data_IF_223497152871
#
_entry.id   IF_223497152871
#
_cell.length_a   1.000
_cell.length_b   1.000
_cell.length_c   1.000
_cell.angle_alpha   90.00
_cell.angle_beta   90.00
_cell.angle_gamma   90.00
#
_symmetry.space_group_name_H-M   'P 1'
#
loop_
_entity.id
_entity.type
_entity.pdbx_description
1 polymer ?
#
# COMPACT_ATOMS: atom_id res chain seq x y z
N UNK A 1 0.58 10.05 13.00
CA UNK A 1 1.36 9.27 12.55
C UNK A 1 3.09 10.08 12.34
N UNK A 2 4.04 9.89 12.89
CA UNK A 2 5.19 10.49 12.85
C UNK A 2 6.29 10.29 11.37
N UNK A 3 6.37 11.30 10.91
CA UNK A 3 7.23 11.48 9.76
C UNK A 3 7.94 10.31 9.59
N UNK A 4 8.81 9.87 10.89
CA UNK A 4 10.00 8.50 10.82
C UNK A 4 9.24 7.30 10.71
N UNK A 5 8.04 7.40 11.35
CA UNK A 5 7.22 5.85 11.12
C UNK A 5 6.59 6.16 9.47
N UNK A 6 6.55 7.04 9.11
CA UNK A 6 5.98 7.32 7.34
C UNK A 6 7.22 6.81 6.85
N UNK A 7 8.45 7.30 7.01
CA UNK A 7 9.48 6.74 6.43
C UNK A 7 10.31 5.65 6.54
N UNK A 8 9.61 5.05 7.51
CA UNK A 8 9.95 3.43 7.69
C UNK A 8 8.73 2.89 7.01
N UNK A 9 7.56 2.90 6.88
CA UNK A 9 6.79 2.33 6.21
C UNK A 9 7.15 2.38 4.32
N UNK A 10 7.74 3.57 3.93
CA UNK A 10 8.26 3.43 2.79
C UNK A 10 8.97 2.79 2.48
N UNK A 11 10.27 2.49 3.18
CA UNK A 11 11.30 1.51 3.34
C UNK A 11 10.95 0.35 2.92
N UNK A 12 10.13 -0.21 4.16
CA UNK A 12 9.86 -1.25 4.47
C UNK A 12 8.92 -2.20 3.37
N UNK A 13 8.19 -1.29 2.56
CA UNK A 13 7.06 -0.94 1.32
C UNK A 13 8.02 -1.71 0.40
N UNK A 14 9.32 -0.54 -0.38
CA UNK A 14 10.31 -0.76 -1.22
C UNK A 14 10.94 -2.55 -0.74
N UNK A 15 11.54 -2.47 0.69
CA UNK A 15 12.20 -3.65 0.68
C UNK A 15 11.29 -5.33 0.76
N UNK A 16 10.00 -5.01 0.73
CA UNK A 16 9.09 -5.50 0.17
C UNK A 16 8.63 -5.97 -1.38
N UNK A 17 9.83 -5.06 -1.63
CA UNK A 17 9.11 -5.13 -3.72
C UNK A 17 7.43 -4.67 -3.79
N UNK A 18 6.89 -4.20 -2.92
CA UNK A 18 5.22 -3.45 -3.38
C UNK A 18 5.91 -2.20 -3.62
N UNK A 19 7.00 -1.53 -4.19
CA UNK A 19 6.79 0.10 -4.60
C UNK A 19 8.39 -0.63 -5.37
N UNK A 20 8.46 -0.62 -6.48
CA UNK A 20 9.32 -0.65 -7.78
C UNK A 20 10.21 0.77 -7.58
N UNK A 21 11.55 0.40 -8.14
CA UNK A 21 12.31 1.27 -8.18
C UNK A 21 11.80 2.65 -9.03
N UNK A 22 11.11 2.91 -9.19
CA UNK A 22 10.29 4.13 -10.31
C UNK A 22 9.38 4.60 -9.06
N UNK A 23 8.60 4.10 -7.78
CA UNK A 23 7.95 4.62 -7.10
C UNK A 23 6.90 3.49 -6.97
N UNK A 24 6.33 3.05 -8.21
CA UNK A 24 5.23 2.45 -8.31
C UNK A 24 4.67 1.78 -7.67
N UNK A 25 3.73 1.09 -6.72
CA UNK A 25 2.80 0.06 -6.30
C UNK A 25 2.52 -1.05 -6.68
N UNK A 26 2.97 -1.88 -6.44
CA UNK A 26 2.50 -3.25 -7.06
C UNK A 26 1.07 -3.97 -6.65
N UNK A 27 -0.04 -3.57 -7.24
CA UNK A 27 -1.16 -3.56 -6.13
C UNK A 27 -1.20 -5.29 -5.34
N UNK A 28 -1.16 -6.38 -6.69
CA UNK A 28 -1.17 -7.73 -6.10
C UNK A 28 -0.43 -7.97 -5.51
N UNK A 29 1.09 -7.70 -5.92
CA UNK A 29 1.83 -8.10 -4.35
C UNK A 29 1.29 -7.59 -2.97
N UNK A 30 0.84 -6.07 -2.80
CA UNK A 30 0.25 -5.98 -2.06
C UNK A 30 -0.37 -6.96 -1.51
N UNK A 31 -1.67 -6.65 -1.84
CA UNK A 31 -2.92 -7.71 -1.68
C UNK A 31 -2.47 -8.75 -1.46
N UNK A 32 -1.48 -9.76 -2.24
CA UNK A 32 -1.26 -10.97 -1.97
C UNK A 32 -0.55 -10.49 -0.21
N UNK A 33 0.18 -10.24 0.55
CA UNK A 33 0.84 -9.95 1.89
C UNK A 33 -0.27 -9.77 2.65
N UNK A 34 -1.24 -9.01 2.85
CA UNK A 34 -2.29 -8.43 3.09
C UNK A 34 -3.09 -10.04 3.50
N UNK A 35 -3.46 -10.46 2.66
CA UNK A 35 -4.29 -11.86 2.67
C UNK A 35 -3.60 -13.07 3.43
N UNK A 36 -2.13 -13.02 3.81
CA UNK A 36 -1.34 -13.41 4.17
C UNK A 36 -1.39 -13.52 5.90
N UNK A 37 -2.27 -12.34 5.89
CA UNK A 37 -2.68 -12.05 7.56
C UNK A 37 -4.29 -11.96 7.98
N UNK A 38 -5.41 -11.61 6.87
CA UNK A 38 -6.06 -10.99 7.21
C UNK A 38 -7.53 -11.80 5.87
N UNK A 39 -7.73 -11.90 5.83
CA UNK A 39 -9.00 -12.41 4.86
C UNK A 39 -10.01 -10.93 4.25
N UNK A 40 -9.80 -11.22 2.87
CA UNK A 40 -10.25 -9.99 2.51
C UNK A 40 -11.60 -10.75 1.52
N UNK A 41 -12.63 -9.98 1.54
CA UNK A 41 -14.03 -10.27 1.27
C UNK A 41 -13.82 -9.85 -0.96
N UNK A 42 -14.34 -10.51 -1.37
CA UNK A 42 -14.14 -10.21 -2.98
C UNK A 42 -14.45 -8.55 -3.45
N UNK A 43 -15.47 -7.91 -2.56
CA UNK A 43 -15.24 -6.50 -2.71
C UNK A 43 -14.35 -5.84 -1.97
N UNK A 44 -13.60 -5.93 -0.99
CA UNK A 44 -12.59 -5.35 -0.68
C UNK A 44 -11.36 -5.71 -1.13
N UNK A 45 -11.17 -6.87 -2.01
CA UNK A 45 -10.23 -7.01 -2.76
C UNK A 45 -10.01 -5.66 -3.64
N UNK A 46 -11.31 -6.24 -4.33
CA UNK A 46 -11.26 -5.46 -5.60
C UNK A 46 -11.56 -3.88 -5.64
N UNK A 47 -12.04 -3.52 -4.09
CA UNK A 47 -11.70 -2.01 -4.05
C UNK A 47 -10.52 -1.11 -3.74
N UNK A 48 -9.47 -2.10 -2.96
CA UNK A 48 -8.08 -1.65 -2.90
C UNK A 48 -7.50 -2.01 -3.76
N UNK A 49 -7.62 -3.04 -4.89
CA UNK A 49 -6.92 -3.26 -6.19
C UNK A 49 -7.23 -1.76 -6.78
N UNK A 50 -8.52 -1.60 -6.76
CA UNK A 50 -8.92 -0.10 -7.86
C UNK A 50 -8.02 0.79 -7.16
N UNK A 51 -7.89 0.97 -5.87
CA UNK A 51 -7.79 2.15 -5.54
C UNK A 51 -6.06 2.25 -5.32
N UNK A 52 -5.49 1.25 -5.36
CA UNK A 52 -3.88 1.15 -5.22
C UNK A 52 -3.21 1.33 -6.69
N UNK A 53 -4.19 0.61 -7.75
CA UNK A 53 -3.80 1.26 -9.36
C UNK A 53 -3.84 2.21 -9.33
N UNK A 54 -4.59 3.66 -9.38
CA UNK A 54 -4.34 5.55 -8.87
C UNK A 54 -3.68 5.75 -8.10
N UNK A 55 -2.99 5.36 -7.33
CA UNK A 55 -1.85 5.78 -6.46
C UNK A 55 -0.57 6.32 -7.28
N UNK A 56 -0.19 7.43 -7.23
CA UNK A 56 0.48 8.69 -7.78
C UNK A 56 1.87 7.47 -7.23
N UNK A 57 3.22 7.90 -8.41
CA UNK A 57 4.30 7.43 -7.86
C UNK A 57 5.01 7.84 -6.10
N UNK A 58 5.52 7.15 -5.47
CA UNK A 58 5.88 7.38 -3.93
C UNK A 58 7.09 7.81 -4.44
N UNK A 59 7.43 9.13 -4.23
CA UNK A 59 8.93 9.68 -4.03
C UNK A 59 9.52 9.91 -2.92
N UNK A 60 8.36 10.77 -2.14
CA UNK A 60 8.95 11.07 -0.58
C UNK A 60 7.87 10.35 0.29
N UNK A 61 8.20 10.26 1.18
CA UNK A 61 8.00 9.34 2.96
C UNK A 61 6.55 9.81 2.66
N UNK A 62 5.74 10.78 2.67
CA UNK A 62 4.34 11.61 2.72
C UNK A 62 3.45 10.61 1.99
N UNK A 63 4.27 10.66 0.82
CA UNK A 63 3.42 9.56 -0.71
C UNK A 63 2.80 8.57 -0.20
N UNK A 64 3.24 7.81 0.93
CA UNK A 64 3.05 6.55 1.00
C UNK A 64 1.45 6.62 1.96
N UNK A 65 1.02 7.91 2.32
CA UNK A 65 -0.02 8.25 2.78
C UNK A 65 -1.02 7.69 2.08
N UNK A 66 -1.22 8.06 0.40
CA UNK A 66 -2.02 7.50 -0.51
C UNK A 66 -2.09 6.13 -0.44
N UNK A 67 -1.50 5.18 0.09
CA UNK A 67 -1.22 3.76 0.05
C UNK A 67 -2.13 3.24 0.99
N UNK A 68 -1.78 4.20 2.37
CA UNK A 68 -2.70 3.65 3.54
C UNK A 68 -4.27 4.56 3.50
N UNK A 69 -4.60 5.46 2.66
CA UNK A 69 -6.00 5.77 2.22
C UNK A 69 -6.62 4.37 1.76
N UNK A 70 -5.77 3.75 0.57
CA UNK A 70 -6.62 2.87 -0.18
C UNK A 70 -6.87 1.72 0.83
N UNK A 71 -6.19 1.38 2.01
CA UNK A 71 -6.26 0.64 2.99
C UNK A 71 -7.16 0.93 4.01
N UNK A 72 -7.97 2.24 4.23
CA UNK A 72 -8.63 2.52 5.31
C UNK A 72 -9.92 1.61 5.40
N UNK A 73 -10.48 1.02 4.34
CA UNK A 73 -11.60 -0.01 4.38
C UNK A 73 -11.24 -1.24 5.42
N UNK A 74 -10.13 -1.64 5.27
CA UNK A 74 -9.19 -2.61 6.21
C UNK A 74 -9.85 -2.02 8.08
N UNK A 75 -9.36 -1.02 8.51
CA UNK A 75 -9.51 -0.57 9.82
C UNK A 75 -11.19 -0.80 9.87
N UNK A 76 -11.05 -2.21 10.86
CA UNK A 76 -12.46 -2.14 11.69
C UNK A 76 -12.67 -0.99 12.72
#
# INVERSE_FOLDING_TARGET
>A
MSHEIICFLKCHHEKAENIDKDGKIKPDLLIKQIKEHMELTANQEKSILDCLGKVPKINVCEDIKEVYKCLKALKH
#
